data_IF_159092061210
#
_entry.id   IF_159092061210
#
_cell.length_a   1.000
_cell.length_b   1.000
_cell.length_c   1.000
_cell.angle_alpha   90.00
_cell.angle_beta   90.00
_cell.angle_gamma   90.00
#
_symmetry.space_group_name_H-M   'P 1'
#
loop_
_entity.id
_entity.type
_entity.pdbx_description
1 polymer ?
#
# COMPACT_ATOMS: atom_id res chain seq x y z
N UNK A 1 -6.49 2.45 12.18
CA UNK A 1 -5.73 1.95 10.73
C UNK A 1 -4.85 2.01 10.85
N UNK A 2 -3.67 1.27 11.19
CA UNK A 2 -2.23 0.61 11.26
C UNK A 2 -1.46 1.95 10.70
N UNK A 3 -0.01 2.29 11.57
CA UNK A 3 0.88 2.82 10.64
C UNK A 3 1.27 2.25 9.25
N UNK A 4 1.38 3.04 7.93
CA UNK A 4 1.39 1.95 6.38
C UNK A 4 2.69 1.71 6.86
N UNK A 5 4.03 1.91 7.45
CA UNK A 5 5.12 1.51 7.98
C UNK A 5 5.21 0.06 8.61
N UNK A 6 3.78 -0.27 9.36
CA UNK A 6 3.66 -1.54 10.27
C UNK A 6 3.31 -2.67 8.99
N UNK A 7 1.95 -2.10 8.32
CA UNK A 7 1.82 -3.10 7.29
C UNK A 7 2.87 -3.38 6.12
N UNK A 8 3.85 -2.43 6.27
CA UNK A 8 5.54 -2.73 5.37
C UNK A 8 6.15 -4.26 5.50
N UNK A 9 6.66 -3.76 7.25
CA UNK A 9 7.18 -4.57 7.57
C UNK A 9 6.84 -6.25 7.98
N UNK A 10 5.22 -6.16 8.11
CA UNK A 10 4.56 -7.34 8.05
C UNK A 10 4.67 -8.20 6.69
N UNK A 11 4.38 -7.44 5.69
CA UNK A 11 4.31 -8.09 4.29
C UNK A 11 5.90 -8.71 4.76
N UNK A 12 7.22 -8.08 4.39
CA UNK A 12 8.71 -8.04 4.27
C UNK A 12 8.61 -9.60 4.94
N UNK A 13 8.28 -9.77 6.32
CA UNK A 13 8.60 -10.49 6.74
C UNK A 13 7.80 -11.72 6.77
N UNK A 14 6.39 -11.66 6.13
CA UNK A 14 5.70 -12.93 5.73
C UNK A 14 6.17 -13.52 4.36
N UNK A 15 6.58 -12.17 3.14
CA UNK A 15 7.38 -12.67 2.03
C UNK A 15 8.56 -13.77 2.72
N UNK A 16 9.58 -13.00 3.40
CA UNK A 16 10.51 -14.56 3.93
C UNK A 16 10.19 -15.95 3.78
N UNK A 17 9.23 -16.08 4.82
CA UNK A 17 7.98 -17.37 4.70
C UNK A 17 7.39 -17.75 3.48
N UNK A 18 7.10 -17.05 2.83
CA UNK A 18 6.46 -17.36 1.38
C UNK A 18 7.11 -17.90 0.58
N UNK A 19 8.30 -16.95 0.18
CA UNK A 19 9.31 -17.13 -0.99
C UNK A 19 9.22 -18.69 -1.66
N UNK A 20 9.54 -19.61 -0.87
CA UNK A 20 9.95 -21.09 -0.91
C UNK A 20 8.37 -21.56 -1.88
N UNK A 21 7.92 -21.35 -0.44
CA UNK A 21 5.89 -21.78 -1.36
C UNK A 21 5.66 -21.22 -2.59
N UNK A 22 5.88 -19.79 -2.71
CA UNK A 22 5.30 -19.31 -4.40
C UNK A 22 5.86 -20.02 -5.17
N UNK A 23 7.11 -19.73 -5.01
CA UNK A 23 7.92 -20.61 -6.04
C UNK A 23 7.81 -21.76 -6.22
N UNK A 24 7.33 -22.98 -5.31
CA UNK A 24 6.94 -24.10 -5.56
C UNK A 24 5.71 -24.00 -6.29
N UNK A 25 4.81 -23.35 -5.66
CA UNK A 25 2.74 -23.56 -5.95
C UNK A 25 2.81 -22.92 -7.50
N UNK A 26 3.71 -21.87 -7.91
CA UNK A 26 4.07 -21.29 -9.41
C UNK A 26 4.99 -22.32 -10.43
N UNK A 27 5.47 -23.30 -10.05
CA UNK A 27 6.25 -24.25 -10.81
C UNK A 27 5.03 -24.97 -11.31
N UNK A 28 4.31 -25.59 -10.54
CA UNK A 28 3.01 -26.35 -10.55
C UNK A 28 1.74 -26.09 -10.82
N UNK A 29 1.50 -25.11 -11.59
CA UNK A 29 0.39 -24.16 -12.35
C UNK A 29 -0.63 -23.94 -11.06
N UNK A 30 -0.15 -23.92 -9.98
CA UNK A 30 -0.87 -23.32 -8.52
C UNK A 30 -1.19 -22.06 -8.34
N UNK A 31 -2.70 -21.62 -7.91
CA UNK A 31 -2.82 -19.96 -7.81
C UNK A 31 -2.41 -20.18 -6.15
N UNK A 32 -1.67 -19.05 -5.79
CA UNK A 32 -0.96 -18.57 -4.72
C UNK A 32 -1.35 -16.97 -4.90
N UNK A 33 -2.51 -16.59 -3.98
CA UNK A 33 -2.54 -14.94 -3.46
C UNK A 33 -2.53 -14.89 -2.00
N UNK A 34 -2.18 -13.62 -1.34
CA UNK A 34 -2.04 -13.20 -0.62
C UNK A 34 -3.04 -11.47 -0.40
N UNK A 35 -4.13 -11.48 0.60
CA UNK A 35 -3.83 -10.38 1.02
C UNK A 35 -3.99 -9.98 2.31
N UNK A 36 -2.55 -8.48 2.86
CA UNK A 36 -2.36 -8.73 4.32
C UNK A 36 -2.49 -10.34 5.34
N UNK A 37 -3.15 -10.56 5.65
CA UNK A 37 -3.07 -11.79 6.62
C UNK A 37 -3.90 -12.57 6.30
N UNK A 38 -4.91 -12.69 4.98
CA UNK A 38 -5.55 -13.65 4.57
C UNK A 38 -4.88 -14.47 3.42
N UNK A 39 -4.82 -15.51 3.38
CA UNK A 39 -3.88 -16.65 2.35
C UNK A 39 -4.72 -17.23 1.58
N UNK A 40 -4.66 -17.39 0.32
CA UNK A 40 -5.07 -18.10 -0.71
C UNK A 40 -4.27 -19.21 -1.18
N UNK A 41 -4.45 -20.85 -1.70
CA UNK A 41 -3.87 -21.28 -2.46
C UNK A 41 -4.55 -22.25 -3.27
N UNK A 42 -4.06 -22.73 -4.08
CA UNK A 42 -4.59 -24.24 -4.84
C UNK A 42 -3.53 -25.02 -4.49
N UNK A 43 -3.62 -26.31 -4.81
CA UNK A 43 -2.79 -27.65 -4.69
C UNK A 43 -3.46 -28.61 -5.44
N UNK A 44 -2.63 -29.47 -6.19
CA UNK A 44 -2.80 -30.55 -6.92
C UNK A 44 -1.95 -31.97 -5.76
N UNK A 45 -1.46 -31.86 -4.43
CA UNK A 45 -1.02 -32.41 -3.92
C UNK A 45 -2.31 -33.06 -3.37
N UNK A 46 -1.76 -34.46 -2.43
CA UNK A 46 -2.46 -35.30 -1.73
C UNK A 46 -2.74 -34.28 -0.66
N UNK A 47 -4.18 -34.55 0.13
CA UNK A 47 -4.64 -33.96 1.55
C UNK A 47 -3.78 -34.28 2.45
N UNK A 48 -3.50 -35.49 2.61
CA UNK A 48 -2.00 -35.39 3.88
C UNK A 48 -0.82 -34.85 3.24
N UNK A 49 -0.30 -34.42 2.07
CA UNK A 49 0.60 -33.39 2.02
C UNK A 49 0.62 -32.03 2.24
N UNK A 50 -0.87 -31.60 1.77
CA UNK A 50 -1.79 -30.26 2.43
C UNK A 50 -1.52 -29.94 3.53
N UNK A 51 -2.00 -30.82 4.69
CA UNK A 51 -1.70 -31.16 5.97
C UNK A 51 -0.60 -31.05 6.40
N UNK A 52 0.15 -31.99 6.46
CA UNK A 52 1.63 -31.84 6.50
C UNK A 52 2.56 -30.33 6.44
N UNK A 53 2.20 -30.01 4.85
CA UNK A 53 2.64 -28.61 5.12
C UNK A 53 1.59 -27.57 5.29
N UNK A 54 0.42 -27.49 5.78
CA UNK A 54 -0.05 -26.58 7.00
C UNK A 54 0.58 -26.65 8.09
N UNK A 55 0.56 -27.82 8.46
CA UNK A 55 1.31 -28.01 10.26
C UNK A 55 2.57 -27.28 10.30
N UNK A 56 3.60 -27.80 9.13
CA UNK A 56 4.78 -26.77 8.99
C UNK A 56 4.22 -25.46 8.48
N UNK A 57 3.89 -25.08 8.23
CA UNK A 57 3.10 -23.78 7.94
C UNK A 57 2.91 -23.17 9.05
N UNK A 58 2.30 -23.36 10.76
CA UNK A 58 1.84 -23.48 11.77
C UNK A 58 2.89 -23.32 12.78
N UNK A 59 3.94 -23.88 12.54
CA UNK A 59 5.03 -24.17 13.48
C UNK A 59 6.58 -23.11 12.67
N UNK A 60 6.66 -22.58 11.78
CA UNK A 60 6.82 -21.23 11.24
C UNK A 60 7.47 -20.52 12.70
N UNK A 61 6.68 -19.70 12.88
CA UNK A 61 6.96 -18.97 14.42
C UNK A 61 6.00 -18.79 15.03
N UNK A 62 6.52 -18.64 16.71
CA UNK A 62 5.99 -19.33 17.89
C UNK A 62 4.52 -18.63 18.05
N UNK A 63 4.69 -17.18 17.69
CA UNK A 63 3.26 -15.94 17.70
C UNK A 63 2.33 -15.88 16.40
N UNK A 64 2.76 -17.08 15.73
CA UNK A 64 2.22 -16.45 13.90
C UNK A 64 1.25 -18.02 14.17
N UNK A 65 -0.06 -17.95 14.14
CA UNK A 65 -0.86 -18.98 13.94
C UNK A 65 -1.57 -18.92 12.46
N UNK A 66 -1.74 -20.13 11.63
CA UNK A 66 -2.63 -19.86 10.77
C UNK A 66 -3.95 -20.70 10.85
N UNK A 67 -4.93 -19.89 11.20
CA UNK A 67 -6.42 -21.01 11.12
C UNK A 67 -6.20 -21.11 9.25
N UNK A 68 -6.81 -22.54 9.11
CA UNK A 68 -7.12 -23.77 7.99
C UNK A 68 -8.31 -23.87 7.78
N UNK A 69 -8.61 -23.81 6.27
CA UNK A 69 -10.05 -24.21 6.02
C UNK A 69 -9.18 -24.82 4.71
N UNK A 70 -10.07 -25.90 4.50
CA UNK A 70 -10.29 -26.60 3.30
C UNK A 70 -11.23 -27.34 2.27
N UNK A 71 -11.44 -27.17 1.26
CA UNK A 71 -12.44 -27.48 0.38
C UNK A 71 -13.10 -26.27 -0.28
N UNK A 72 -14.29 -25.59 0.18
CA UNK A 72 -15.35 -24.65 0.01
C UNK A 72 -14.53 -23.57 1.03
N UNK A 73 -14.04 -22.10 0.59
CA UNK A 73 -13.09 -21.37 1.31
C UNK A 73 -13.21 -20.04 0.95
N UNK A 74 -13.97 -19.43 1.94
CA UNK A 74 -14.01 -17.60 1.88
C UNK A 74 -12.63 -16.97 1.48
N UNK A 75 -12.44 -16.33 0.71
CA UNK A 75 -11.22 -15.27 0.35
C UNK A 75 -11.56 -14.20 0.13
N UNK A 76 -11.61 -13.09 1.10
CA UNK A 76 -12.21 -11.77 0.98
C UNK A 76 -13.79 -11.67 0.81
N UNK A 77 -14.06 -11.66 0.04
CA UNK A 77 -15.40 -10.93 -0.17
C UNK A 77 -15.94 -12.94 -1.33
N UNK A 78 -14.87 -13.31 -1.69
CA UNK A 78 -15.28 -14.62 -2.58
C UNK A 78 -15.61 -15.60 -1.51
N UNK A 79 -16.47 -16.73 -2.04
CA UNK A 79 -16.40 -18.24 -1.76
C UNK A 79 -15.60 -18.70 -3.37
N UNK A 80 -15.27 -19.52 -2.59
CA UNK A 80 -14.54 -20.47 -4.00
C UNK A 80 -14.72 -21.84 -3.58
N UNK A 81 -15.23 -22.65 -4.83
CA UNK A 81 -14.80 -24.01 -4.49
C UNK A 81 -14.28 -24.62 -5.79
N UNK A 82 -14.04 -25.70 -5.36
CA UNK A 82 -13.35 -27.02 -6.59
C UNK A 82 -14.53 -28.11 -6.68
N UNK A 83 -14.70 -27.40 -7.59
CA UNK A 83 -15.48 -28.79 -8.67
C UNK A 83 -15.09 -29.38 -9.54
N UNK A 84 -14.48 -30.86 -9.22
CA UNK A 84 -14.06 -31.79 -9.82
C UNK A 84 -12.74 -30.88 -11.25
N UNK A 85 -11.90 -29.99 -10.07
CA UNK A 85 -10.89 -29.60 -10.80
C UNK A 85 -11.04 -28.34 -11.24
N UNK A 86 -11.96 -28.22 -11.17
CA UNK A 86 -12.61 -26.21 -11.89
C UNK A 86 -12.93 -25.63 -11.04
N UNK A 87 -12.57 -24.88 -10.68
CA UNK A 87 -12.75 -23.47 -9.75
C UNK A 87 -14.24 -22.73 -9.83
N UNK A 88 -15.20 -22.84 -9.50
CA UNK A 88 -15.94 -22.27 -9.25
C UNK A 88 -15.88 -20.63 -7.53
N UNK A 89 -16.52 -19.98 -8.33
CA UNK A 89 -16.89 -18.60 -7.26
C UNK A 89 -18.23 -18.05 -7.53
N UNK A 90 -18.50 -17.78 -6.57
CA UNK A 90 -19.87 -16.91 -5.69
C UNK A 90 -19.41 -15.89 -4.52
N UNK A 91 -20.21 -14.81 -4.42
CA UNK A 91 -20.27 -13.95 -3.37
C UNK A 91 -19.98 -14.20 -1.96
N UNK A 92 -19.22 -14.38 -1.01
CA UNK A 92 -19.38 -15.02 0.27
C UNK A 92 -19.96 -14.12 1.33
N UNK A 93 -20.91 -14.36 1.92
CA UNK A 93 -21.52 -14.22 3.02
C UNK A 93 -21.69 -15.09 4.20
N UNK A 94 -21.21 -13.67 5.11
CA UNK A 94 -20.78 -14.24 6.32
C UNK A 94 -21.77 -14.83 6.82
N UNK A 95 -22.61 -15.74 7.84
CA UNK A 95 -23.27 -16.43 8.72
C UNK A 95 -24.07 -15.41 9.80
N UNK A 96 -22.83 -14.46 10.50
CA UNK A 96 -23.23 -13.98 11.74
C UNK A 96 -23.34 -12.60 11.04
N UNK A 97 -23.27 -12.44 9.62
CA UNK A 97 -23.28 -10.39 9.31
C UNK A 97 -24.54 -10.50 9.27
N UNK A 98 -24.19 -9.37 10.32
CA UNK A 98 -25.92 -8.22 9.59
C UNK A 98 -26.17 -7.65 7.98
N UNK A 99 -26.95 -8.05 7.72
CA UNK A 99 -26.61 -6.97 5.75
C UNK A 99 -26.49 -5.95 6.02
N UNK A 100 -25.84 -5.38 6.83
CA UNK A 100 -25.80 -3.16 7.47
C UNK A 100 -24.68 -2.97 6.16
N UNK A 101 -25.51 -2.06 5.42
CA UNK A 101 -24.41 -1.21 4.86
C UNK A 101 -24.92 0.14 5.09
N UNK A 102 -23.97 1.37 4.05
CA UNK A 102 -24.40 2.49 4.98
C UNK A 102 -25.87 2.91 4.66
N UNK A 103 -26.35 3.17 5.93
CA UNK A 103 -28.09 3.47 5.56
C UNK A 103 -28.17 4.46 4.85
N UNK A 104 -29.50 4.92 4.08
CA UNK A 104 -29.71 5.33 3.02
C UNK A 104 -29.89 6.95 4.30
N UNK A 105 -30.46 6.87 5.03
CA UNK A 105 -31.02 7.87 5.58
C UNK A 105 -30.07 9.01 6.63
N UNK A 106 -28.89 8.28 6.17
CA UNK A 106 -27.54 8.51 7.30
C UNK A 106 -27.15 9.73 6.63
N UNK A 107 -25.90 10.76 6.83
CA UNK A 107 -25.33 11.68 6.74
C UNK A 107 -23.91 11.86 6.13
N UNK A 108 -24.30 10.92 4.69
CA UNK A 108 -22.89 10.75 3.93
C UNK A 108 -23.64 11.23 2.38
N UNK A 109 -22.20 11.51 1.75
CA UNK A 109 -22.36 12.68 0.45
C UNK A 109 -22.95 11.63 -0.52
N UNK A 110 -24.14 11.65 -1.34
CA UNK A 110 -24.84 11.30 -2.10
C UNK A 110 -24.37 10.56 -3.36
N UNK A 111 -22.85 10.14 -3.32
CA UNK A 111 -22.12 9.47 -4.43
C UNK A 111 -21.44 8.33 -3.38
N UNK A 112 -21.70 7.96 -2.53
CA UNK A 112 -21.49 7.23 -1.13
C UNK A 112 -22.46 5.84 -1.76
N UNK A 113 -23.92 6.61 -1.38
CA UNK A 113 -24.92 5.47 -1.60
C UNK A 113 -25.25 5.04 -2.74
N UNK A 114 -24.59 5.56 -4.26
CA UNK A 114 -24.61 5.11 -5.34
C UNK A 114 -23.42 4.28 -6.05
N UNK A 115 -22.31 4.73 -5.13
CA UNK A 115 -21.21 3.77 -5.09
C UNK A 115 -21.22 2.35 -4.14
N UNK A 116 -21.80 2.37 -3.11
CA UNK A 116 -22.55 1.48 -2.49
C UNK A 116 -23.56 0.23 -3.34
N UNK A 117 -24.10 0.60 -4.15
CA UNK A 117 -25.15 0.06 -4.52
C UNK A 117 -24.52 -0.66 -5.99
N UNK A 118 -23.50 0.40 -6.53
CA UNK A 118 -23.05 -0.10 -7.93
C UNK A 118 -21.57 -1.30 -7.48
N UNK A 119 -21.25 -0.91 -5.92
CA UNK A 119 -20.35 -2.33 -5.94
C UNK A 119 -20.65 -3.39 -6.10
N UNK A 120 -21.88 -3.20 -4.93
CA UNK A 120 -22.28 -5.14 -4.62
C UNK A 120 -22.94 -5.22 -5.73
N UNK A 121 -23.81 -4.34 -6.66
CA UNK A 121 -23.80 -5.23 -8.70
C UNK A 121 -23.08 -5.47 -9.33
N UNK A 122 -21.69 -4.89 -9.40
CA UNK A 122 -20.78 -5.13 -10.06
C UNK A 122 -19.77 -6.68 -9.01
N UNK A 123 -20.05 -6.94 -7.87
CA UNK A 123 -19.42 -7.51 -7.33
C UNK A 123 -20.10 -9.17 -7.53
N UNK A 124 -21.47 -9.23 -7.52
CA UNK A 124 -22.33 -9.76 -7.83
C UNK A 124 -22.06 -10.27 -9.36
N UNK A 125 -22.00 -9.65 -10.25
CA UNK A 125 -21.65 -10.14 -11.50
C UNK A 125 -20.25 -10.71 -12.04
N UNK A 126 -19.27 -10.09 -11.21
CA UNK A 126 -17.85 -10.79 -11.42
C UNK A 126 -17.64 -11.95 -10.21
N UNK A 127 -18.39 -12.48 -9.10
CA UNK A 127 -18.02 -13.48 -8.37
C UNK A 127 -19.21 -14.63 -9.19
N UNK A 128 -20.21 -14.52 -8.92
CA UNK A 128 -21.42 -15.35 -9.33
C UNK A 128 -20.35 -15.89 -10.94
N UNK A 129 -20.44 -17.67 -11.01
CA UNK A 129 -19.99 -17.91 -12.18
C UNK A 129 -21.65 -18.13 -12.90
N UNK A 130 -22.77 -18.94 -12.54
CA UNK A 130 -23.96 -19.23 -13.21
C UNK A 130 -24.74 -17.68 -13.13
N UNK A 131 -25.87 -17.84 -13.66
CA UNK A 131 -26.63 -17.27 -13.76
C UNK A 131 -27.87 -17.06 -12.76
N UNK A 132 -27.64 -18.49 -12.02
CA UNK A 132 -28.91 -18.56 -10.76
C UNK A 132 -28.17 -18.24 -9.65
N UNK A 133 -27.06 -17.97 -9.24
CA UNK A 133 -26.35 -17.78 -8.25
C UNK A 133 -26.06 -15.94 -8.63
N UNK A 134 -25.93 -15.51 -9.37
CA UNK A 134 -26.52 -14.32 -9.47
C UNK A 134 -27.63 -13.66 -9.26
N UNK A 135 -28.44 -14.70 -9.66
CA UNK A 135 -29.96 -14.02 -9.68
C UNK A 135 -30.25 -14.28 -8.17
N UNK A 136 -29.83 -15.01 -7.36
CA UNK A 136 -29.91 -15.12 -5.82
C UNK A 136 -29.22 -14.35 -5.45
N UNK A 137 -28.07 -13.91 -5.62
CA UNK A 137 -27.45 -13.30 -5.26
C UNK A 137 -27.49 -11.54 -5.40
N UNK A 138 -28.31 -11.34 -6.42
CA UNK A 138 -29.17 -10.07 -6.51
C UNK A 138 -30.60 -9.77 -5.83
N UNK A 139 -31.16 -10.89 -5.31
CA UNK A 139 -32.24 -11.35 -4.41
C UNK A 139 -31.69 -10.83 -3.15
N UNK A 140 -31.01 -10.88 -2.76
CA UNK A 140 -30.29 -10.88 -1.34
C UNK A 140 -29.81 -9.48 -1.26
N UNK A 141 -28.82 -8.91 -2.33
CA UNK A 141 -28.88 -7.51 -2.11
C UNK A 141 -29.69 -6.93 -2.30
N UNK A 142 -30.66 -6.78 -2.85
CA UNK A 142 -32.17 -6.08 -2.82
C UNK A 142 -32.90 -6.25 -1.80
N UNK A 143 -32.42 -7.10 -0.95
CA UNK A 143 -33.18 -7.25 0.53
C UNK A 143 -32.16 -6.62 1.33
N UNK A 144 -30.86 -6.45 1.79
CA UNK A 144 -30.18 -5.79 2.15
C UNK A 144 -30.27 -3.95 2.01
N UNK A 145 -30.21 -3.89 1.24
CA UNK A 145 -30.88 -2.70 0.64
C UNK A 145 -31.76 -2.35 0.87
N UNK A 146 -32.84 -2.66 0.89
CA UNK A 146 -34.06 -2.52 1.11
C UNK A 146 -34.47 -2.47 2.65
N UNK A 147 -33.68 -3.16 3.37
CA UNK A 147 -33.45 -3.14 5.25
C UNK A 147 -32.41 -2.01 5.84
N UNK A 148 -31.84 -1.31 4.59
CA UNK A 148 -30.49 -0.17 5.44
C UNK A 148 -31.66 0.88 4.96
N UNK A 149 -33.12 1.24 4.26
CA UNK A 149 -33.88 2.14 3.97
C UNK A 149 -33.58 2.63 2.12
N UNK A 150 -33.08 2.03 1.29
CA UNK A 150 -32.90 1.94 0.49
C UNK A 150 -34.36 2.11 -0.73
N UNK A 151 -34.68 3.31 -0.94
CA UNK A 151 -35.96 3.22 -1.98
C UNK A 151 -35.82 2.04 -3.33
N UNK A 152 -36.37 1.54 -3.20
CA UNK A 152 -36.71 0.33 -4.29
C UNK A 152 -36.72 1.33 -5.87
N UNK A 153 -37.16 2.46 -5.80
CA UNK A 153 -36.79 3.10 -7.55
C UNK A 153 -35.08 3.54 -8.00
N UNK A 154 -34.38 3.94 -6.55
CA UNK A 154 -33.23 3.71 -6.26
C UNK A 154 -32.18 2.48 -6.74
N UNK A 155 -32.15 1.61 -6.23
CA UNK A 155 -32.04 0.40 -6.63
C UNK A 155 -32.02 0.01 -8.26
N UNK A 156 -33.57 -0.40 -8.29
CA UNK A 156 -33.70 -0.27 -9.85
C UNK A 156 -33.22 0.44 -10.58
N UNK A 157 -33.22 2.02 -10.34
CA UNK A 157 -32.64 2.80 -11.32
C UNK A 157 -30.95 2.71 -11.83
N UNK A 158 -30.50 2.12 -10.17
CA UNK A 158 -28.52 1.63 -10.48
C UNK A 158 -28.27 0.48 -11.71
N UNK A 159 -29.51 -0.38 -11.19
CA UNK A 159 -29.62 -1.58 -12.17
C UNK A 159 -29.36 -1.25 -13.44
N UNK A 160 -30.32 -0.96 -13.85
CA UNK A 160 -30.73 -0.31 -15.11
C UNK A 160 -29.38 0.42 -15.54
N UNK A 161 -28.91 1.51 -14.89
CA UNK A 161 -27.75 2.47 -15.37
C UNK A 161 -26.35 1.54 -15.41
N UNK A 162 -26.25 0.35 -15.06
CA UNK A 162 -25.17 -0.43 -15.03
C UNK A 162 -25.34 -1.19 -15.88
N UNK A 163 -26.66 -1.76 -16.20
CA UNK A 163 -26.61 -2.45 -17.59
C UNK A 163 -26.63 -2.29 -18.72
N UNK A 164 -27.67 -0.61 -18.90
CA UNK A 164 -27.25 -0.31 -20.24
C UNK A 164 -26.17 0.37 -20.84
N UNK A 165 -24.98 0.42 -19.78
CA UNK A 165 -23.34 0.66 -20.23
C UNK A 165 -22.80 -0.50 -20.82
N UNK A 166 -23.45 -1.50 -20.59
CA UNK A 166 -22.48 -3.21 -20.83
C UNK A 166 -23.34 -3.85 -22.18
N UNK A 167 -24.57 -3.99 -22.02
CA UNK A 167 -25.60 -4.50 -22.43
C UNK A 167 -26.19 -3.27 -23.72
N UNK A 168 -26.78 -3.41 -25.00
CA UNK A 168 -27.04 -2.34 -25.84
C UNK A 168 -28.32 -1.77 -25.33
N UNK A 169 -28.43 -0.45 -26.39
CA UNK A 169 -29.33 0.27 -25.88
C UNK A 169 -30.70 0.14 -25.20
N UNK A 170 -31.29 -1.15 -26.07
CA UNK A 170 -32.48 -1.26 -26.39
C UNK A 170 -32.82 -2.30 -25.26
N UNK A 171 -32.14 -2.84 -24.16
CA UNK A 171 -32.47 -3.35 -23.45
C UNK A 171 -33.20 -2.90 -21.99
N UNK A 172 -34.56 -3.08 -21.99
CA UNK A 172 -35.37 -2.92 -20.67
C UNK A 172 -34.60 -4.05 -20.18
N UNK A 173 -34.86 -3.79 -18.72
CA UNK A 173 -34.36 -3.96 -17.40
C UNK A 173 -34.24 -5.61 -17.35
N UNK A 174 -33.01 -6.36 -16.80
CA UNK A 174 -32.93 -8.05 -16.95
C UNK A 174 -33.69 -8.56 -15.99
N UNK A 175 -34.34 -9.79 -16.49
CA UNK A 175 -33.63 -11.06 -16.60
C UNK A 175 -33.14 -10.98 -17.45
N UNK A 176 -31.32 -11.36 -17.06
CA UNK A 176 -31.08 -12.32 -18.37
C UNK A 176 -31.05 -13.09 -18.32
N UNK A 177 -32.12 -13.22 -19.76
CA UNK A 177 -33.14 -14.19 -20.05
C UNK A 177 -32.17 -15.55 -20.71
N UNK A 178 -30.81 -15.41 -20.67
CA UNK A 178 -29.75 -16.62 -21.49
C UNK A 178 -28.52 -16.21 -20.10
N UNK A 179 -27.86 -17.27 -20.33
CA UNK A 179 -26.82 -17.56 -19.60
C UNK A 179 -25.51 -17.00 -20.93
N UNK A 180 -25.71 -16.72 -21.82
CA UNK A 180 -25.14 -15.83 -23.16
C UNK A 180 -24.93 -14.78 -22.66
N UNK A 181 -25.87 -14.22 -22.31
CA UNK A 181 -25.75 -12.69 -22.08
C UNK A 181 -25.24 -12.16 -20.65
N UNK A 182 -25.37 -13.53 -19.67
CA UNK A 182 -24.71 -13.21 -18.38
C UNK A 182 -23.18 -13.32 -18.66
N UNK A 183 -22.89 -14.32 -19.45
CA UNK A 183 -21.24 -14.93 -19.66
C UNK A 183 -20.89 -13.70 -20.30
N UNK A 184 -21.22 -13.09 -21.42
CA UNK A 184 -20.65 -11.50 -21.64
C UNK A 184 -20.32 -10.54 -21.24
N UNK A 185 -21.81 -10.03 -19.98
CA UNK A 185 -21.56 -9.08 -18.93
C UNK A 185 -20.49 -9.37 -18.36
N UNK A 186 -20.31 -10.91 -17.78
CA UNK A 186 -19.54 -10.66 -16.77
C UNK A 186 -18.08 -11.11 -17.36
N UNK A 187 -17.43 -11.25 -18.64
CA UNK A 187 -16.78 -11.04 -19.45
C UNK A 187 -15.96 -10.06 -19.64
N UNK A 188 -17.36 -8.96 -20.13
CA UNK A 188 -16.72 -7.50 -19.63
C UNK A 188 -16.27 -6.62 -18.60
N UNK A 189 -17.15 -7.66 -17.70
CA UNK A 189 -17.01 -6.56 -15.99
C UNK A 189 -15.88 -7.09 -15.85
N UNK A 190 -14.91 -8.50 -16.46
CA UNK A 190 -13.84 -9.01 -15.54
C UNK A 190 -12.62 -8.23 -16.41
N UNK A 191 -12.90 -7.85 -17.85
CA UNK A 191 -12.10 -7.48 -18.50
C UNK A 191 -12.04 -5.99 -18.44
N UNK A 192 -12.69 -5.01 -17.74
CA UNK A 192 -12.61 -3.71 -17.44
C UNK A 192 -12.31 -4.04 -15.96
N UNK A 193 -10.30 -3.79 -16.00
CA UNK A 193 -9.88 -4.40 -14.78
C UNK A 193 -10.14 -2.06 -14.29
N UNK A 194 -9.88 -2.69 -12.98
CA UNK A 194 -9.54 -0.90 -12.99
C UNK A 194 -8.22 -0.12 -12.56
N UNK A 195 -7.71 -0.33 -13.68
CA UNK A 195 -6.56 -0.51 -14.71
C UNK A 195 -6.60 1.39 -14.66
N UNK A 196 -8.09 1.43 -14.99
CA UNK A 196 -7.92 2.93 -15.52
C UNK A 196 -8.23 4.30 -14.51
N UNK A 197 -8.38 3.57 -12.85
CA UNK A 197 -8.06 4.65 -11.96
C UNK A 197 -6.54 4.72 -11.71
N UNK A 198 -5.72 3.51 -11.21
CA UNK A 198 -4.51 3.16 -10.42
C UNK A 198 -3.53 3.79 -11.76
N UNK A 199 -3.80 3.41 -12.79
CA UNK A 199 -2.68 3.82 -14.26
C UNK A 199 -3.29 5.74 -14.58
N UNK A 200 -4.47 6.24 -14.31
CA UNK A 200 -5.06 7.10 -14.96
C UNK A 200 -3.86 7.88 -13.14
N UNK A 201 -4.27 7.48 -12.00
CA UNK A 201 -3.49 8.11 -11.25
C UNK A 201 -1.82 8.22 -11.28
N UNK A 202 -1.18 7.22 -12.26
CA UNK A 202 0.25 6.80 -12.57
C UNK A 202 0.53 7.98 -14.00
N UNK A 203 -0.42 7.62 -14.61
CA UNK A 203 -0.49 8.83 -16.00
C UNK A 203 -0.51 10.45 -15.30
N UNK A 204 -1.21 10.58 -14.75
CA UNK A 204 -1.23 11.74 -14.08
C UNK A 204 -0.09 12.38 -13.32
N UNK A 205 0.15 11.15 -12.61
CA UNK A 205 1.74 11.66 -11.97
C UNK A 205 2.90 11.56 -12.90
N UNK A 206 2.94 11.11 -13.84
CA UNK A 206 3.69 11.33 -14.67
C UNK A 206 3.51 12.13 -15.42
N UNK A 207 2.26 13.41 -15.80
CA UNK A 207 2.48 14.79 -16.50
C UNK A 207 3.20 15.72 -15.39
N UNK A 208 2.94 15.78 -14.29
CA UNK A 208 2.98 16.46 -12.95
C UNK A 208 4.33 16.93 -12.85
N UNK A 209 5.61 15.90 -12.82
CA UNK A 209 6.51 16.06 -12.90
C UNK A 209 7.38 16.76 -12.85
N UNK A 210 7.27 17.99 -13.49
CA UNK A 210 8.04 19.31 -13.94
C UNK A 210 8.92 19.97 -12.68
N UNK A 211 8.50 19.81 -10.96
CA UNK A 211 9.18 20.35 -10.00
C UNK A 211 10.11 19.32 -9.55
N UNK A 212 9.73 17.69 -9.68
CA UNK A 212 10.18 16.53 -8.95
C UNK A 212 11.74 16.02 -9.99
N UNK A 213 11.64 15.81 -11.16
CA UNK A 213 12.71 15.49 -12.33
C UNK A 213 13.52 17.08 -11.90
N UNK A 214 13.71 18.43 -11.68
CA UNK A 214 14.68 19.24 -12.00
C UNK A 214 15.33 18.79 -10.28
N UNK A 215 14.54 18.75 -9.73
CA UNK A 215 15.40 18.56 -8.00
C UNK A 215 16.42 16.58 -7.47
N UNK A 216 16.17 16.30 -8.73
CA UNK A 216 16.88 14.91 -8.85
C UNK A 216 17.98 15.09 -9.39
N UNK A 217 17.96 15.73 -10.99
CA UNK A 217 18.69 16.54 -11.55
C UNK A 217 19.96 17.31 -11.24
N UNK A 218 19.59 18.54 -10.03
CA UNK A 218 20.75 19.13 -9.16
C UNK A 218 21.14 18.29 -8.00
N UNK A 219 20.89 17.03 -7.61
CA UNK A 219 20.99 15.56 -6.73
C UNK A 219 22.04 15.18 -7.41
N UNK A 220 22.08 15.06 -8.64
CA UNK A 220 22.86 13.97 -9.49
C UNK A 220 23.90 15.12 -10.52
N UNK A 221 23.93 16.32 -10.31
CA UNK A 221 25.68 16.84 -10.56
C UNK A 221 26.86 15.77 -9.31
N UNK A 222 27.82 15.38 -10.10
CA UNK A 222 28.75 14.47 -9.68
C UNK A 222 29.60 15.61 -9.26
N UNK A 223 29.68 15.38 -8.37
CA UNK A 223 31.02 16.01 -7.56
C UNK A 223 31.79 14.22 -7.33
N UNK A 224 32.84 15.04 -8.38
CA UNK A 224 34.17 13.90 -8.59
C UNK A 224 34.23 13.37 -6.87
N UNK A 225 35.19 11.66 -7.36
CA UNK A 225 35.62 11.19 -6.10
C UNK A 225 34.35 10.74 -5.35
N UNK A 226 33.71 9.78 -5.67
CA UNK A 226 33.67 7.96 -5.61
C UNK A 226 32.64 7.27 -6.11
N UNK A 227 33.72 6.61 -6.71
CA UNK A 227 33.01 5.34 -6.66
C UNK A 227 32.42 4.61 -5.57
N UNK A 228 31.46 4.33 -5.89
CA UNK A 228 30.86 3.18 -4.95
C UNK A 228 28.93 2.45 -5.45
N UNK A 229 29.03 1.46 -5.70
CA UNK A 229 27.67 0.43 -5.62
C UNK A 229 26.72 0.48 -6.70
N UNK A 230 26.71 -0.58 -7.35
CA UNK A 230 25.61 -0.92 -8.36
C UNK A 230 24.79 -1.60 -7.62
N UNK A 231 24.46 -1.63 -7.08
CA UNK A 231 23.03 -2.03 -6.18
C UNK A 231 21.45 -1.74 -6.47
N UNK A 232 20.48 -2.27 -5.38
CA UNK A 232 19.52 -2.58 -5.74
C UNK A 232 18.76 -1.28 -4.40
N UNK A 233 18.42 -0.31 -4.78
CA UNK A 233 18.08 0.79 -3.64
C UNK A 233 16.76 0.52 -3.03
N UNK A 234 16.05 0.19 -1.75
CA UNK A 234 15.06 0.59 -1.61
C UNK A 234 14.97 1.92 -0.79
N UNK A 235 13.73 2.51 -1.00
CA UNK A 235 13.62 4.04 -0.26
C UNK A 235 12.35 4.12 0.62
N UNK A 236 12.73 4.56 2.03
CA UNK A 236 11.39 4.65 2.84
C UNK A 236 11.06 5.82 2.81
N UNK A 237 10.35 6.40 2.71
CA UNK A 237 9.87 7.50 3.52
C UNK A 237 8.95 7.69 4.79
N UNK A 238 9.18 8.30 5.93
CA UNK A 238 8.44 8.48 6.54
C UNK A 238 7.69 9.95 7.34
N UNK A 239 6.84 10.27 8.17
CA UNK A 239 6.67 11.41 8.26
C UNK A 239 7.17 12.27 9.93
N UNK A 240 7.40 13.14 9.23
CA UNK A 240 8.87 13.81 10.31
C UNK A 240 7.82 14.34 11.99
N UNK A 241 8.62 13.32 12.47
CA UNK A 241 7.47 13.91 14.18
C UNK A 241 8.58 13.94 15.00
N UNK A 242 8.60 15.01 16.05
CA UNK A 242 9.51 14.78 16.81
C UNK A 242 9.89 13.79 17.90
N UNK A 243 8.87 12.63 18.67
CA UNK A 243 8.86 11.33 19.22
C UNK A 243 9.42 10.31 17.96
N UNK A 244 9.61 10.94 16.45
CA UNK A 244 10.14 9.84 15.81
C UNK A 244 11.67 9.70 15.51
N UNK A 245 12.24 11.24 16.42
CA UNK A 245 13.85 11.56 15.80
C UNK A 245 14.71 10.45 15.61
N UNK A 246 14.66 9.23 16.80
CA UNK A 246 15.09 7.96 16.41
C UNK A 246 14.78 6.81 15.50
N UNK A 247 13.85 7.09 14.49
CA UNK A 247 13.24 6.00 14.13
C UNK A 247 14.03 5.63 12.71
N UNK A 248 15.26 6.70 12.06
CA UNK A 248 15.97 6.23 11.05
C UNK A 248 16.78 5.20 11.53
N UNK A 249 17.61 5.07 12.52
CA UNK A 249 18.76 4.04 13.17
C UNK A 249 17.62 3.18 13.78
N UNK A 250 16.82 3.49 14.43
CA UNK A 250 15.79 1.70 15.14
C UNK A 250 15.72 1.33 13.80
N UNK A 251 14.85 1.94 12.58
CA UNK A 251 14.83 1.08 11.27
C UNK A 251 15.98 0.49 10.75
N UNK A 252 17.20 1.47 10.72
CA UNK A 252 18.38 0.58 10.55
C UNK A 252 19.02 -0.37 10.86
N UNK A 253 19.25 -0.24 12.44
CA UNK A 253 18.88 -1.37 13.78
C UNK A 253 18.13 -2.50 13.27
N UNK A 254 17.16 -2.70 13.11
CA UNK A 254 16.10 -3.66 12.79
C UNK A 254 16.16 -4.08 11.57
N UNK A 255 16.25 -3.35 10.32
CA UNK A 255 16.95 -3.84 8.90
C UNK A 255 18.75 -4.88 9.45
N UNK A 256 19.57 -4.40 9.82
CA UNK A 256 20.47 -4.93 10.01
C UNK A 256 20.23 -6.48 10.99
N UNK A 257 19.13 -6.35 11.91
CA UNK A 257 19.15 -7.45 12.67
C UNK A 257 17.76 -8.43 12.04
N UNK A 258 16.94 -8.17 11.31
CA UNK A 258 16.49 -9.01 10.50
C UNK A 258 16.91 -9.73 8.97
N UNK A 259 17.71 -8.93 8.29
CA UNK A 259 18.17 -9.14 7.33
C UNK A 259 20.00 -9.67 6.79
N UNK A 260 20.28 -9.88 8.03
CA UNK A 260 22.12 -9.81 8.08
C UNK A 260 22.24 -11.65 7.41
N UNK A 261 21.45 -12.28 7.14
CA UNK A 261 21.65 -13.33 6.30
C UNK A 261 20.89 -13.78 5.41
N UNK A 262 20.33 -12.47 4.40
CA UNK A 262 19.78 -12.70 3.02
C UNK A 262 20.08 -12.03 2.13
N UNK A 263 20.46 -12.46 1.09
CA UNK A 263 21.03 -11.94 -0.38
C UNK A 263 20.01 -10.52 -0.49
N UNK A 264 19.50 -10.06 0.10
CA UNK A 264 18.73 -8.35 0.27
C UNK A 264 19.72 -7.63 0.72
N UNK A 265 21.39 -8.14 1.16
CA UNK A 265 22.23 -7.24 1.67
C UNK A 265 22.87 -6.25 -0.04
N UNK A 266 22.54 -7.14 -0.79
CA UNK A 266 22.82 -5.63 -1.95
C UNK A 266 21.89 -4.84 -2.55
N UNK A 267 21.33 -4.35 -1.20
CA UNK A 267 20.33 -3.37 -1.48
C UNK A 267 20.24 -2.06 -0.30
N UNK A 268 20.25 -0.83 -1.01
CA UNK A 268 20.83 -0.33 -0.16
C UNK A 268 19.74 0.62 0.29
N UNK A 269 19.34 0.81 1.85
CA UNK A 269 18.07 1.11 2.44
C UNK A 269 18.66 3.05 2.55
N UNK A 270 17.82 3.67 1.88
CA UNK A 270 17.89 4.96 2.21
C UNK A 270 16.51 5.35 3.09
N UNK A 271 16.44 5.19 4.14
CA UNK A 271 15.05 6.36 5.26
C UNK A 271 15.22 7.68 5.09
N UNK A 272 14.39 8.35 4.35
CA UNK A 272 13.81 9.48 3.91
C UNK A 272 12.74 10.33 5.41
N UNK A 273 13.12 11.17 5.16
CA UNK A 273 11.92 12.31 5.78
C UNK A 273 10.72 13.04 5.24
N UNK A 274 9.72 13.44 4.73
CA UNK A 274 8.82 14.11 3.93
C UNK A 274 9.00 15.86 4.84
N UNK A 275 9.41 16.50 4.17
CA UNK A 275 8.60 18.15 4.20
C UNK A 275 8.25 18.44 4.41
N UNK A 276 7.67 18.31 5.56
CA UNK A 276 6.21 19.04 6.60
C UNK A 276 6.84 20.41 7.67
N UNK A 277 5.64 21.22 7.29
CA UNK A 277 6.42 22.64 8.11
C UNK A 277 6.95 22.55 9.96
N UNK A 278 6.48 21.03 10.60
CA UNK A 278 7.73 20.95 11.31
C UNK A 278 9.28 20.35 11.45
N UNK A 279 9.40 19.81 10.43
CA UNK A 279 10.79 19.72 9.80
C UNK A 279 11.57 21.00 9.35
N UNK A 280 10.82 21.92 8.47
CA UNK A 280 10.96 22.99 8.45
C UNK A 280 11.72 23.74 9.02
N UNK A 281 10.45 23.96 10.09
CA UNK A 281 11.10 24.43 11.89
C UNK A 281 12.36 24.07 12.09
N UNK A 282 12.41 22.64 12.41
CA UNK A 282 13.76 21.82 13.04
C UNK A 282 14.92 22.41 12.37
N UNK A 283 14.98 22.07 11.05
CA UNK A 283 15.85 22.79 9.78
C UNK A 283 16.29 23.98 9.89
N UNK A 284 15.22 24.75 10.12
CA UNK A 284 15.77 26.67 10.45
C UNK A 284 16.34 26.83 11.69
N UNK A 285 16.00 26.01 12.61
CA UNK A 285 16.41 26.36 14.21
C UNK A 285 17.89 25.58 14.09
N UNK A 286 18.31 24.40 13.54
CA UNK A 286 19.70 23.80 13.23
C UNK A 286 20.57 24.52 12.25
N UNK A 287 20.08 25.18 11.30
CA UNK A 287 20.81 26.09 10.45
C UNK A 287 21.25 27.63 11.48
N UNK A 288 20.35 28.18 12.26
CA UNK A 288 20.06 29.51 13.40
C UNK A 288 21.45 28.77 14.61
N UNK A 289 21.53 27.80 14.53
CA UNK A 289 22.16 26.79 15.53
C UNK A 289 23.30 27.22 15.25
N UNK A 290 23.86 26.40 14.28
CA UNK A 290 25.17 26.46 12.96
C UNK A 290 25.49 27.91 12.91
N UNK A 291 25.10 28.98 12.16
CA UNK A 291 25.39 30.06 11.97
C UNK A 291 26.16 30.79 13.60
N UNK A 292 25.01 30.84 14.68
CA UNK A 292 25.45 31.41 15.98
C UNK A 292 26.67 30.77 16.39
N UNK A 293 27.27 29.17 16.11
CA UNK A 293 28.02 28.61 16.62
C UNK A 293 29.17 29.04 15.44
N UNK A 294 29.20 29.39 14.41
CA UNK A 294 30.12 30.23 13.74
C UNK A 294 30.51 31.63 13.60
N UNK A 295 29.50 32.41 14.08
CA UNK A 295 30.29 33.59 14.74
C UNK A 295 30.45 34.16 15.36
N UNK A 296 30.44 32.68 16.75
CA UNK A 296 31.19 32.80 17.38
C UNK A 296 32.65 32.56 17.89
N UNK A 297 32.95 32.42 16.20
CA UNK A 297 34.41 31.57 15.97
C UNK A 297 35.10 33.00 15.34
N UNK A 298 34.47 34.36 14.98
CA UNK A 298 35.02 35.20 14.00
C UNK A 298 35.52 36.59 14.49
N UNK A 299 34.77 36.68 16.24
CA UNK A 299 34.66 37.70 16.55
C UNK A 299 36.57 37.76 17.87
N UNK A 300 37.23 37.31 17.43
CA UNK A 300 38.44 36.84 18.28
C UNK A 300 39.51 37.15 17.44
N UNK A 301 39.70 38.11 16.72
CA UNK A 301 40.96 38.97 15.48
C UNK A 301 40.77 40.23 15.19
N UNK A 302 40.74 41.41 15.56
CA UNK A 302 41.31 42.74 15.37
C UNK A 302 41.19 43.96 16.35
N UNK A 303 42.14 44.40 17.14
CA UNK A 303 42.79 45.85 17.12
C UNK A 303 44.58 45.11 17.19
N UNK A 304 45.30 45.57 16.59
CA UNK A 304 46.42 46.20 16.98
C UNK A 304 46.99 47.60 16.19
N UNK A 305 47.41 48.27 16.13
CA UNK A 305 47.58 49.27 15.45
C UNK A 305 48.90 49.30 14.99
N UNK A 306 49.28 50.61 13.82
CA UNK A 306 50.84 49.87 13.16
C UNK A 306 52.04 50.33 13.75
N UNK A 307 53.04 49.85 13.36
CA UNK A 307 54.48 50.56 13.51
C UNK A 307 54.93 51.74 13.06
N UNK A 308 55.97 52.43 13.32
CA UNK A 308 56.79 53.42 12.83
C UNK A 308 57.70 53.08 13.46
N UNK A 309 58.89 52.78 13.06
CA UNK A 309 60.33 53.04 13.67
C UNK A 309 60.49 54.78 13.29
N UNK A 310 61.37 54.88 14.57
CA UNK A 310 62.73 55.16 14.99
C UNK A 310 63.71 56.40 15.84
N UNK A 311 64.34 55.18 16.28
CA UNK A 311 65.97 56.47 16.74
C UNK A 311 65.67 57.29 18.08
N UNK A 312 66.54 56.76 19.00
CA UNK A 312 67.45 57.62 19.75
C UNK A 312 67.36 58.20 20.67
N UNK A 313 67.98 58.37 22.00
CA UNK A 313 69.08 58.98 22.26
C UNK A 313 68.44 59.30 23.87
N UNK A 314 69.93 59.53 24.68
CA UNK A 314 70.27 60.44 25.77
C UNK A 314 69.17 60.00 27.26
N UNK A 315 69.81 58.69 28.02
CA UNK A 315 70.22 59.13 29.21
C UNK A 315 70.37 60.04 30.21
N UNK A 316 69.84 59.71 32.16
CA UNK A 316 70.18 60.56 32.62
C UNK A 316 69.02 60.62 34.02
N UNK A 317 69.41 60.20 35.39
CA UNK A 317 69.18 60.80 36.49
C UNK A 317 67.76 61.11 36.75
N UNK A 318 67.33 60.51 38.17
CA UNK A 318 67.83 59.98 39.74
C UNK A 318 66.67 61.01 40.51
N UNK A 319 66.39 60.78 41.35
CA UNK A 319 65.34 60.75 42.80
C UNK A 319 63.87 61.27 42.27
N UNK A 320 63.01 60.95 43.33
CA UNK A 320 63.05 60.78 44.33
C UNK A 320 61.82 59.62 44.46
#
# INVERSE_FOLDING_TARGET
>A
MGSAFTLTLANIFMWKWEKQRVHRLKVSNEIYGRYVDDIFFTSNDSLESIDQMLDEANNFHPNIKLVRQIGSVPFLDVLIENRKGTLTTSVHHKEAAEPYVVPFGSDHPGHVFRNTVDTAITRAVRYSRTLSEFEEEIRQMKLMFLYNEYSPRHIHRRLTTLFSKYLLKNFILPMLNNCDEFGYLRHQLLATSRATTADKLIRTSTTNQTPYKNMQNQLLQPTDNNELIKGKSLIIHHKHEKRLRNTRRQIHELWNSVFHETEVIDTALMVGTYLNQNLKQELSARMIKHIQSAGSSQEGQTRRPPDKQTANIQSKQRSH
#
